data_IF_472827429491
#
_entry.id   IF_472827429491
#
_cell.length_a   1.000
_cell.length_b   1.000
_cell.length_c   1.000
_cell.angle_alpha   90.00
_cell.angle_beta   90.00
_cell.angle_gamma   90.00
#
_symmetry.space_group_name_H-M   'P 1'
#
loop_
_entity.id
_entity.type
_entity.pdbx_description
1 polymer ?
#
# COMPACT_ATOMS: atom_id res chain seq x y z
N UNK A 1 -24.76 -4.20 -25.18
CA UNK A 1 -24.53 -2.73 -24.33
C UNK A 1 -24.32 -2.10 -25.07
N UNK A 2 -24.30 -0.56 -25.97
CA UNK A 2 -23.55 0.54 -26.62
C UNK A 2 -22.12 0.91 -25.32
N UNK A 3 -21.33 1.67 -26.10
CA UNK A 3 -20.52 2.19 -25.61
C UNK A 3 -21.04 3.60 -24.88
N UNK A 4 -22.52 4.42 -24.97
CA UNK A 4 -23.11 5.04 -24.69
C UNK A 4 -23.67 4.74 -23.34
N UNK A 5 -23.96 3.65 -22.99
CA UNK A 5 -24.82 3.28 -22.05
C UNK A 5 -23.88 3.14 -20.43
N UNK A 6 -22.57 2.64 -21.04
CA UNK A 6 -21.74 2.85 -20.14
C UNK A 6 -21.12 4.47 -19.57
N UNK A 7 -21.39 5.18 -20.35
CA UNK A 7 -20.89 6.36 -19.48
C UNK A 7 -22.29 6.91 -18.21
N UNK A 8 -23.40 6.44 -18.66
CA UNK A 8 -24.26 6.74 -17.92
C UNK A 8 -24.36 6.25 -16.44
N UNK A 9 -23.83 4.99 -16.17
CA UNK A 9 -23.55 4.37 -15.13
C UNK A 9 -23.28 5.37 -14.13
N UNK A 10 -23.62 6.05 -13.06
CA UNK A 10 -23.64 7.43 -11.61
C UNK A 10 -22.15 6.65 -11.26
N UNK A 11 -21.80 5.62 -10.79
CA UNK A 11 -20.61 5.00 -10.60
C UNK A 11 -19.46 4.87 -11.44
N UNK A 12 -18.89 5.19 -12.55
CA UNK A 12 -18.27 4.32 -13.32
C UNK A 12 -17.13 5.84 -13.18
N UNK A 13 -17.51 6.78 -13.43
CA UNK A 13 -16.81 8.13 -13.50
C UNK A 13 -16.42 8.09 -11.63
N UNK A 14 -16.84 7.73 -10.84
CA UNK A 14 -16.28 7.97 -9.63
C UNK A 14 -15.64 7.04 -9.46
N UNK A 15 -15.70 5.58 -9.90
CA UNK A 15 -14.11 4.87 -9.67
C UNK A 15 -13.23 5.26 -10.79
N UNK A 16 -13.33 5.81 -12.01
CA UNK A 16 -12.42 6.26 -12.65
C UNK A 16 -11.75 7.43 -12.28
N UNK A 17 -11.88 8.18 -11.57
CA UNK A 17 -11.48 9.19 -10.68
C UNK A 17 -10.58 8.64 -9.34
N UNK A 18 -11.02 7.56 -8.61
CA UNK A 18 -10.42 7.34 -7.55
C UNK A 18 -9.20 6.66 -7.93
N UNK A 19 -9.54 5.88 -9.28
CA UNK A 19 -8.66 4.65 -9.95
C UNK A 19 -7.38 5.46 -10.40
N UNK A 20 -8.13 6.69 -11.13
CA UNK A 20 -6.80 7.82 -11.92
C UNK A 20 -6.08 8.36 -11.12
N UNK A 21 -6.49 9.23 -9.62
CA UNK A 21 -5.55 9.43 -8.59
C UNK A 21 -4.54 8.22 -7.88
N UNK A 22 -5.34 6.98 -7.64
CA UNK A 22 -4.19 6.17 -7.11
C UNK A 22 -2.95 5.76 -8.28
N UNK A 23 -3.45 5.98 -9.48
CA UNK A 23 -1.98 5.79 -10.51
C UNK A 23 -1.22 6.37 -10.58
N UNK A 24 -1.43 7.91 -10.87
CA UNK A 24 -1.19 9.20 -10.71
C UNK A 24 -0.14 9.29 -9.49
N UNK A 25 -0.50 9.08 -8.28
CA UNK A 25 0.14 9.31 -6.94
C UNK A 25 0.90 7.71 -7.12
N UNK A 26 1.00 6.71 -7.34
CA UNK A 26 1.96 5.24 -7.41
C UNK A 26 3.34 5.86 -8.15
N UNK A 27 2.66 6.35 -9.48
CA UNK A 27 3.93 6.54 -10.31
C UNK A 27 4.66 8.29 -9.73
N UNK A 28 4.24 8.77 -9.70
CA UNK A 28 4.47 9.86 -8.74
C UNK A 28 5.35 9.54 -7.71
N UNK A 29 5.11 8.77 -6.68
CA UNK A 29 5.84 7.72 -5.76
C UNK A 29 6.93 7.07 -5.91
N UNK A 30 6.76 6.38 -6.90
CA UNK A 30 7.35 5.41 -7.58
C UNK A 30 8.72 5.68 -8.17
N UNK A 31 8.25 6.91 -9.17
CA UNK A 31 9.52 7.85 -9.80
C UNK A 31 10.21 8.26 -8.43
N UNK A 32 10.00 9.29 -7.56
CA UNK A 32 10.15 9.54 -6.55
C UNK A 32 11.42 8.64 -5.73
N UNK A 33 10.98 7.73 -5.27
CA UNK A 33 11.17 6.73 -4.03
C UNK A 33 12.93 5.97 -5.31
N UNK A 34 12.55 5.92 -7.12
CA UNK A 34 14.07 5.70 -7.43
C UNK A 34 14.67 6.62 -7.62
N UNK A 35 14.43 7.81 -7.78
CA UNK A 35 15.25 8.96 -8.22
C UNK A 35 16.32 9.36 -6.48
N UNK A 36 15.39 9.62 -5.52
CA UNK A 36 16.37 9.33 -3.75
C UNK A 36 17.32 8.28 -3.50
N UNK A 37 16.61 7.17 -4.49
CA UNK A 37 17.39 5.55 -4.45
C UNK A 37 19.23 6.07 -4.95
N UNK A 38 19.26 6.90 -6.15
CA UNK A 38 20.33 7.51 -6.54
C UNK A 38 21.26 8.65 -5.54
N UNK A 39 20.28 9.33 -5.05
CA UNK A 39 20.67 10.58 -4.09
C UNK A 39 21.59 10.35 -2.74
N UNK A 40 20.68 9.26 -2.09
CA UNK A 40 21.42 8.78 -1.01
C UNK A 40 22.23 7.67 -0.57
N UNK A 41 22.14 6.63 -1.82
CA UNK A 41 23.05 5.47 -1.69
C UNK A 41 22.25 4.45 -0.98
N UNK A 42 22.89 3.22 -1.23
CA UNK A 42 22.01 1.78 -0.39
C UNK A 42 21.91 1.73 1.10
N UNK A 43 22.72 1.93 1.49
CA UNK A 43 22.49 2.17 3.19
C UNK A 43 21.57 3.20 3.97
N UNK A 44 21.90 4.33 3.40
CA UNK A 44 20.91 5.35 3.35
C UNK A 44 19.21 4.91 3.52
N UNK A 45 19.28 4.54 2.03
CA UNK A 45 17.52 3.90 1.37
C UNK A 45 17.23 2.98 1.87
N UNK A 46 18.03 1.69 2.54
CA UNK A 46 17.81 0.62 3.76
C UNK A 46 17.52 1.23 4.80
N UNK A 47 17.92 2.26 5.33
CA UNK A 47 17.60 2.36 6.64
C UNK A 47 15.98 3.82 5.97
N UNK A 48 16.05 4.23 5.39
CA UNK A 48 14.88 5.25 4.97
C UNK A 48 13.66 3.70 4.65
N UNK A 49 13.78 2.90 4.14
CA UNK A 49 12.83 1.86 3.95
C UNK A 49 12.33 1.06 5.50
N UNK A 50 13.53 1.03 6.22
CA UNK A 50 13.40 0.42 7.65
C UNK A 50 12.37 1.06 8.66
N UNK A 51 12.57 2.52 8.23
CA UNK A 51 11.84 3.44 9.05
C UNK A 51 10.38 4.11 8.14
N UNK A 52 10.18 3.61 7.28
CA UNK A 52 8.88 3.78 6.40
C UNK A 52 8.03 2.72 6.93
N UNK A 53 8.73 1.16 6.87
CA UNK A 53 8.19 -0.05 7.62
C UNK A 53 7.66 0.27 9.10
N UNK A 54 8.22 0.94 9.66
CA UNK A 54 8.08 1.38 11.40
C UNK A 54 7.19 2.43 11.09
N UNK A 55 6.78 3.22 10.51
CA UNK A 55 6.18 4.38 10.19
C UNK A 55 4.50 3.80 10.09
N UNK A 56 4.62 2.72 8.86
CA UNK A 56 3.22 2.35 8.18
C UNK A 56 2.91 1.60 9.32
N UNK A 57 3.71 0.56 10.08
CA UNK A 57 2.94 -0.18 11.31
C UNK A 57 2.54 0.28 12.72
N UNK A 58 2.99 1.31 12.97
CA UNK A 58 2.78 1.90 13.54
C UNK A 58 1.86 3.20 13.77
N UNK A 59 1.60 3.74 12.21
CA UNK A 59 0.40 4.52 11.77
C UNK A 59 -0.97 3.52 12.24
N UNK A 60 -0.88 2.23 11.46
CA UNK A 60 -1.98 1.61 11.39
C UNK A 60 -2.41 1.05 12.96
N UNK A 61 -1.20 0.75 13.81
CA UNK A 61 -1.72 0.79 15.49
C UNK A 61 -2.27 1.96 15.73
N UNK A 62 -2.12 3.64 15.72
CA UNK A 62 -2.40 4.61 16.36
C UNK A 62 -3.71 4.77 15.40
N UNK A 63 -4.25 4.21 14.39
CA UNK A 63 -5.44 4.46 13.48
C UNK A 63 -6.59 4.07 14.13
N UNK A 64 -6.20 3.09 15.56
CA UNK A 64 -7.27 2.01 16.38
C UNK A 64 -8.47 2.21 15.31
N UNK A 65 -8.12 1.36 13.63
CA UNK A 65 -9.12 0.63 13.25
C UNK A 65 -10.24 2.05 12.34
N UNK A 66 -9.96 3.14 12.44
CA UNK A 66 -10.87 4.39 12.38
C UNK A 66 -10.79 4.95 10.81
N UNK A 67 -10.02 4.10 10.07
CA UNK A 67 -10.30 3.98 8.50
C UNK A 67 -11.57 3.96 8.21
N UNK A 68 -11.58 2.44 7.82
CA UNK A 68 -13.12 2.13 7.37
C UNK A 68 -14.27 2.44 8.11
N UNK A 69 -14.23 2.25 9.08
CA UNK A 69 -15.04 3.01 10.28
C UNK A 69 -15.62 4.37 9.95
N UNK A 70 -14.81 5.51 9.77
CA UNK A 70 -15.16 6.49 9.44
C UNK A 70 -15.68 6.52 7.72
N UNK A 71 -14.96 5.95 7.12
CA UNK A 71 -15.81 5.88 5.74
C UNK A 71 -17.31 5.43 5.33
N UNK A 72 -17.45 4.04 6.24
CA UNK A 72 -18.64 3.53 6.56
C UNK A 72 -19.99 4.20 6.77
N UNK A 73 -19.37 4.57 8.38
CA UNK A 73 -20.78 5.61 9.41
C UNK A 73 -20.54 7.01 8.40
N UNK A 74 -19.53 7.54 7.99
CA UNK A 74 -19.80 8.66 7.23
C UNK A 74 -21.00 8.75 6.09
N UNK A 75 -20.27 7.72 5.58
CA UNK A 75 -21.29 7.14 4.16
C UNK A 75 -23.06 7.34 4.77
N UNK A 76 -23.49 6.47 5.91
CA UNK A 76 -24.47 6.58 6.35
C UNK A 76 -25.12 7.63 7.28
N UNK A 77 -24.41 8.97 7.22
CA UNK A 77 -25.10 10.04 7.62
C UNK A 77 -24.21 10.36 9.09
N UNK A 78 -23.96 9.19 9.63
CA UNK A 78 -23.20 9.34 11.34
C UNK A 78 -21.96 10.03 11.58
N UNK A 79 -22.14 11.01 12.17
CA UNK A 79 -21.21 12.39 12.65
C UNK A 79 -20.37 11.45 13.91
N UNK A 80 -19.57 10.83 13.00
CA UNK A 80 -18.59 10.33 14.09
C UNK A 80 -17.32 10.45 13.74
N UNK A 81 -17.01 11.46 12.48
CA UNK A 81 -15.62 11.70 12.60
C UNK A 81 -15.29 12.59 13.30
N UNK A 82 -15.24 13.56 14.50
CA UNK A 82 -14.37 14.44 15.41
C UNK A 82 -13.76 13.30 16.50
N UNK A 83 -15.12 11.71 16.76
CA UNK A 83 -14.14 11.18 17.54
C UNK A 83 -13.37 10.33 17.10
N UNK A 84 -13.13 9.74 15.83
CA UNK A 84 -12.28 8.85 15.73
C UNK A 84 -10.95 9.99 15.20
N UNK A 85 -11.23 10.87 15.06
CA UNK A 85 -10.05 12.37 14.64
C UNK A 85 -9.34 12.44 16.11
N UNK A 86 -10.14 12.75 17.22
CA UNK A 86 -9.92 12.74 18.42
C UNK A 86 -8.82 11.74 18.38
N UNK A 87 -9.50 10.33 18.92
CA UNK A 87 -8.99 9.20 19.01
C UNK A 87 -7.88 8.74 18.37
N UNK A 88 -7.53 8.93 16.86
CA UNK A 88 -6.76 9.39 16.34
C UNK A 88 -5.11 10.22 16.48
N UNK A 89 -5.76 11.01 17.27
CA UNK A 89 -4.49 12.32 16.99
C UNK A 89 -4.12 12.01 18.39
N UNK A 90 -4.77 11.57 19.59
CA UNK A 90 -3.64 11.18 20.19
C UNK A 90 -3.54 10.14 20.57
N UNK A 91 -3.76 8.61 20.21
CA UNK A 91 -2.94 7.57 19.91
C UNK A 91 -1.73 7.94 19.16
N UNK A 92 -2.06 8.62 18.01
CA UNK A 92 -0.49 8.80 16.80
C UNK A 92 0.21 9.55 17.80
N UNK A 93 -0.36 10.76 18.72
CA UNK A 93 0.87 11.58 19.21
C UNK A 93 1.90 10.78 20.65
N UNK A 94 1.05 9.57 21.21
CA UNK A 94 1.72 8.74 21.92
C UNK A 94 2.41 7.94 21.51
N UNK A 95 1.98 7.61 20.38
CA UNK A 95 3.40 6.56 19.23
C UNK A 95 4.44 7.25 19.04
N UNK A 96 3.85 8.37 18.41
CA UNK A 96 4.93 9.49 17.77
C UNK A 96 6.12 10.25 19.29
N UNK A 97 5.45 9.74 20.05
CA UNK A 97 6.78 10.32 21.43
C UNK A 97 7.29 8.88 21.52
N UNK A 98 6.96 7.81 21.60
CA UNK A 98 7.34 6.93 22.18
C UNK A 98 8.70 5.90 21.22
N UNK A 99 7.96 6.40 19.60
CA UNK A 99 8.92 6.42 18.52
C UNK A 99 10.21 7.29 18.58
N UNK A 100 9.66 8.85 19.17
CA UNK A 100 10.99 9.34 19.17
C UNK A 100 12.42 9.35 20.21
N UNK A 101 11.47 8.26 21.59
CA UNK A 101 12.46 8.34 22.70
C UNK A 101 13.08 7.13 22.17
N UNK A 102 12.71 5.85 21.42
CA UNK A 102 13.22 4.98 20.38
C UNK A 102 14.10 5.09 19.75
N UNK A 103 13.86 5.88 18.51
CA UNK A 103 14.49 5.75 17.68
C UNK A 103 15.84 7.66 17.39
N UNK A 104 15.19 8.18 18.69
CA UNK A 104 15.47 9.57 18.26
C UNK A 104 15.32 10.24 17.39
N UNK A 105 14.39 10.23 16.16
CA UNK A 105 14.06 10.78 14.89
C UNK A 105 13.14 11.52 14.70
N UNK A 106 13.25 12.37 14.61
CA UNK A 106 11.24 13.60 14.42
C UNK A 106 10.74 13.28 13.35
N UNK A 107 11.53 12.78 11.93
CA UNK A 107 11.13 12.26 10.86
C UNK A 107 9.97 11.69 10.89
N UNK A 108 10.07 10.10 11.91
CA UNK A 108 9.45 9.31 12.06
C UNK A 108 8.24 9.62 12.88
N UNK A 109 8.61 10.71 13.91
CA UNK A 109 7.50 10.77 14.81
C UNK A 109 6.29 11.64 13.88
N UNK A 110 6.55 12.77 13.45
CA UNK A 110 5.82 13.21 12.73
C UNK A 110 5.46 12.98 11.32
N UNK A 111 5.67 12.18 10.32
CA UNK A 111 5.43 10.82 9.63
C UNK A 111 3.80 10.15 10.23
N UNK A 112 4.06 9.98 11.64
CA UNK A 112 3.11 9.12 12.15
C UNK A 112 1.95 9.59 12.39
N UNK A 113 2.39 10.62 12.76
CA UNK A 113 0.76 11.91 12.84
C UNK A 113 0.51 11.70 11.54
N UNK A 114 0.98 12.52 10.57
CA UNK A 114 0.57 13.10 8.90
C UNK A 114 -0.27 11.92 9.06
N UNK A 115 0.15 10.53 8.97
CA UNK A 115 -0.38 9.80 8.05
C UNK A 115 -1.59 9.10 8.81
N UNK A 116 -1.92 9.29 9.97
CA UNK A 116 -2.79 8.72 10.79
C UNK A 116 -3.98 10.04 10.79
N UNK A 117 -3.52 10.74 10.85
CA UNK A 117 -4.30 12.17 10.23
C UNK A 117 -4.54 12.19 8.80
N UNK A 118 -4.08 11.85 7.93
CA UNK A 118 -4.24 12.21 6.23
C UNK A 118 -5.09 10.99 5.50
N UNK A 119 -4.58 10.03 6.29
CA UNK A 119 -5.39 8.46 6.05
C UNK A 119 -7.13 8.56 6.30
N UNK A 120 -7.07 9.25 7.99
CA UNK A 120 -8.16 9.46 8.41
C UNK A 120 -8.90 10.53 7.18
N UNK A 121 -8.75 12.02 7.19
CA UNK A 121 -8.98 12.50 6.28
C UNK A 121 -9.91 11.93 4.70
N UNK A 122 -8.74 11.27 3.95
CA UNK A 122 -9.06 10.55 2.67
C UNK A 122 -10.25 9.72 3.20
N UNK A 123 -10.25 8.87 4.06
CA UNK A 123 -11.54 7.75 4.57
C UNK A 123 -12.78 8.99 5.08
N UNK A 124 -12.31 9.98 5.56
CA UNK A 124 -14.02 10.77 5.81
C UNK A 124 -14.38 11.39 4.12
N UNK A 125 -13.39 11.74 3.20
CA UNK A 125 -14.14 12.78 2.19
C UNK A 125 -14.38 11.65 1.00
N UNK A 126 -14.17 9.99 1.18
CA UNK A 126 -14.53 8.87 0.45
C UNK A 126 -16.15 8.33 1.28
N UNK A 127 -16.37 8.69 2.56
CA UNK A 127 -17.27 8.55 2.82
C UNK A 127 -18.22 9.45 2.55
N UNK A 128 -17.99 11.14 2.79
CA UNK A 128 -19.06 12.12 1.95
C UNK A 128 -19.25 11.62 0.54
N UNK A 129 -18.38 10.95 -0.33
CA UNK A 129 -18.80 10.57 -1.86
C UNK A 129 -18.15 11.63 -2.35
N UNK A 130 -17.24 12.56 -1.64
CA UNK A 130 -16.82 13.58 -2.38
C UNK A 130 -15.57 13.47 -3.37
N UNK A 131 -15.60 12.42 -4.68
CA UNK A 131 -14.75 12.00 -5.29
C UNK A 131 -13.62 12.91 -5.67
N UNK A 132 -14.18 13.80 -6.48
CA UNK A 132 -13.06 14.96 -7.43
C UNK A 132 -12.42 15.63 -5.91
N UNK A 133 -12.46 16.16 -4.68
CA UNK A 133 -12.09 16.36 -3.62
C UNK A 133 -11.04 15.47 -3.42
N UNK A 134 -11.29 13.82 -3.20
CA UNK A 134 -10.54 13.04 -2.54
C UNK A 134 -9.52 12.67 -3.88
N UNK A 135 -9.44 12.93 -4.84
CA UNK A 135 -8.64 13.30 -6.24
C UNK A 135 -7.35 14.59 -6.22
N UNK A 136 -8.20 15.41 -5.86
CA UNK A 136 -7.59 16.95 -5.84
C UNK A 136 -6.55 16.70 -4.55
N UNK A 137 -7.20 16.50 -3.17
CA UNK A 137 -6.49 16.19 -2.31
C UNK A 137 -5.25 15.03 -2.06
N UNK A 138 -5.35 13.78 -2.39
CA UNK A 138 -4.83 12.58 -2.98
C UNK A 138 -3.65 12.91 -3.91
N UNK A 139 -3.88 13.56 -4.87
CA UNK A 139 -2.92 13.86 -5.78
C UNK A 139 -1.71 15.08 -5.47
N UNK A 140 -2.25 16.05 -5.04
CA UNK A 140 -1.77 17.80 -4.35
C UNK A 140 -0.42 16.98 -3.09
N UNK A 141 -1.06 16.22 -2.33
CA UNK A 141 -0.32 15.24 -1.18
C UNK A 141 1.13 14.57 -2.06
N UNK A 142 0.76 14.20 -2.91
CA UNK A 142 2.02 13.08 -3.45
C UNK A 142 2.70 14.66 -4.07
N UNK A 143 2.87 15.52 -4.76
CA UNK A 143 3.73 16.53 -5.01
C UNK A 143 3.92 16.80 -4.17
N UNK A 144 3.40 17.72 -2.97
CA UNK A 144 3.78 18.38 -1.81
C UNK A 144 4.72 17.48 -1.15
N UNK A 145 4.35 16.13 -1.10
CA UNK A 145 5.29 15.20 -0.77
C UNK A 145 6.80 14.92 -1.06
N UNK A 146 6.73 14.91 -2.70
CA UNK A 146 8.20 15.40 -3.19
C UNK A 146 8.92 16.16 -2.91
N UNK A 147 8.43 17.77 -3.21
CA UNK A 147 8.76 18.80 -3.03
C UNK A 147 8.83 18.91 -1.85
N UNK A 148 8.26 18.64 -0.70
CA UNK A 148 8.89 19.18 0.58
C UNK A 148 9.87 17.82 1.48
N UNK A 149 10.25 16.56 0.99
CA UNK A 149 10.98 15.65 1.00
C UNK A 149 12.24 16.43 0.62
N UNK A 150 12.27 17.09 -0.64
CA UNK A 150 13.61 17.14 -1.62
C UNK A 150 14.16 18.69 -0.20
N UNK A 151 13.18 19.37 -0.59
CA UNK A 151 13.12 20.88 0.26
C UNK A 151 13.87 20.41 1.52
N UNK A 152 13.40 19.24 2.68
CA UNK A 152 14.20 19.59 3.70
C UNK A 152 15.37 18.47 4.11
N UNK A 153 15.62 17.49 2.65
CA UNK A 153 16.18 16.71 2.42
C UNK A 153 17.78 18.08 2.16
N UNK A 154 18.00 18.51 1.48
CA UNK A 154 18.64 19.49 1.21
C UNK A 154 19.11 20.45 2.53
N UNK A 155 18.02 20.56 3.22
CA UNK A 155 18.71 21.41 4.41
C UNK A 155 19.12 20.58 5.48
N UNK A 156 18.25 19.54 6.30
CA UNK A 156 18.58 18.68 7.08
C UNK A 156 20.41 17.69 6.31
N UNK A 157 20.66 17.38 5.18
CA UNK A 157 21.72 16.23 4.44
C UNK A 157 21.50 14.99 5.19
N UNK A 158 19.98 14.78 5.68
CA UNK A 158 19.83 13.12 5.88
C UNK A 158 18.43 12.80 5.66
N UNK A 159 18.24 11.51 5.65
CA UNK A 159 17.37 10.87 5.57
C UNK A 159 16.02 11.45 6.60
N UNK A 160 16.20 12.01 7.61
CA UNK A 160 15.28 12.53 8.39
C UNK A 160 14.64 13.81 8.07
N UNK A 161 15.35 14.54 6.74
CA UNK A 161 14.52 15.57 6.32
C UNK A 161 13.59 15.01 5.43
N UNK A 162 14.00 13.93 4.87
CA UNK A 162 12.43 13.44 4.02
C UNK A 162 11.61 12.63 4.37
N UNK A 163 11.37 12.16 5.61
CA UNK A 163 10.58 11.48 6.80
C UNK A 163 10.05 12.83 7.47
N UNK A 164 10.45 14.06 7.35
CA UNK A 164 10.20 15.09 7.93
C UNK A 164 8.87 15.90 6.60
N UNK A 165 9.74 16.18 5.47
CA UNK A 165 8.67 15.75 4.10
C UNK A 165 7.71 15.14 3.92
N UNK A 166 7.62 14.02 4.29
CA UNK A 166 6.62 12.98 4.08
C UNK A 166 4.96 13.67 5.02
N UNK A 167 5.73 13.48 6.47
CA UNK A 167 5.05 14.06 7.71
C UNK A 167 4.54 15.20 7.20
N UNK A 168 4.88 16.12 7.52
CA UNK A 168 4.50 17.55 7.33
C UNK A 168 3.87 17.73 5.93
N UNK A 169 3.96 17.08 4.70
CA UNK A 169 3.16 16.81 3.27
C UNK A 169 1.72 16.56 4.14
N UNK A 170 0.92 15.20 4.60
CA UNK A 170 0.14 15.25 5.25
C UNK A 170 -0.56 16.37 6.40
N UNK A 171 0.48 16.34 7.25
CA UNK A 171 -0.10 17.55 8.08
C UNK A 171 -0.74 18.80 7.38
N UNK A 172 -0.02 19.40 6.60
CA UNK A 172 -0.80 20.81 5.41
C UNK A 172 -2.47 20.41 5.02
N UNK A 173 -2.57 19.51 5.50
CA UNK A 173 -4.46 18.88 5.18
C UNK A 173 -4.99 19.26 6.70
N UNK A 174 -4.83 19.31 7.60
CA UNK A 174 -4.87 18.76 9.15
C UNK A 174 -6.18 20.75 9.21
N UNK A 175 -6.74 21.58 8.50
CA UNK A 175 -7.72 21.92 8.45
C UNK A 175 -8.98 21.51 8.28
N UNK A 176 -9.30 20.72 7.37
CA UNK A 176 -9.96 19.51 7.64
C UNK A 176 -10.33 19.08 8.75
N UNK A 177 -9.64 18.07 9.55
CA UNK A 177 -9.77 18.13 10.95
C UNK A 177 -10.30 19.20 11.92
N UNK A 178 -9.92 19.99 11.70
CA UNK A 178 -10.05 21.15 12.62
C UNK A 178 -11.85 21.81 12.14
N UNK A 179 -11.97 21.68 10.82
CA UNK A 179 -13.69 22.12 9.87
C UNK A 179 -14.41 20.68 11.24
N UNK A 180 -13.91 19.53 10.97
CA UNK A 180 -14.52 18.90 11.53
C UNK A 180 -14.91 18.84 13.35
N UNK A 181 -14.18 19.43 13.63
CA UNK A 181 -13.97 19.84 15.45
C UNK A 181 -15.16 21.07 15.61
N UNK A 182 -15.34 21.35 14.70
CA UNK A 182 -15.90 23.09 15.22
C UNK A 182 -17.26 22.87 14.54
N UNK A 183 -17.61 22.19 13.69
CA UNK A 183 -19.13 21.49 13.23
C UNK A 183 -19.60 20.50 13.92
N UNK A 184 -19.07 19.74 14.75
CA UNK A 184 -19.72 18.52 15.33
C UNK A 184 -18.86 18.56 16.46
N UNK A 185 -19.75 18.12 17.63
CA UNK A 185 -19.32 17.60 18.99
C UNK A 185 -18.20 16.07 18.75
N UNK A 186 -17.12 15.97 19.73
CA UNK A 186 -17.04 14.67 19.56
C UNK A 186 -17.91 13.70 20.92
N UNK A 187 -18.30 12.17 20.54
CA UNK A 187 -19.32 11.62 21.24
C UNK A 187 -18.85 9.91 21.10
N UNK A 188 -18.44 9.59 22.56
CA UNK A 188 -17.72 8.26 22.67
C UNK A 188 -18.76 7.50 22.46
N UNK A 189 -20.11 7.56 22.75
CA UNK A 189 -20.88 6.50 22.13
C UNK A 189 -21.23 6.15 21.47
N UNK A 190 -20.46 7.01 20.21
CA UNK A 190 -20.95 6.94 18.39
C UNK A 190 -19.83 5.42 18.20
N UNK A 191 -18.59 5.58 19.17
CA UNK A 191 -17.47 4.54 18.95
C UNK A 191 -18.15 3.35 19.38
N UNK A 192 -18.58 3.43 21.37
CA UNK A 192 -18.88 2.27 21.78
C UNK A 192 -20.09 1.36 21.10
N UNK A 193 -20.60 2.02 20.17
CA UNK A 193 -21.86 1.51 19.93
C UNK A 193 -21.38 0.82 18.89
N UNK A 194 -20.44 1.06 18.41
CA UNK A 194 -19.51 0.42 17.23
C UNK A 194 -18.25 -0.35 17.15
N UNK A 195 -17.93 -0.72 18.40
CA UNK A 195 -16.36 -1.14 18.66
C UNK A 195 -16.38 -2.63 18.14
N UNK A 196 -17.20 -3.45 18.07
CA UNK A 196 -17.20 -4.70 17.47
C UNK A 196 -16.43 -4.54 15.42
N UNK A 197 -17.56 -3.57 14.87
CA UNK A 197 -16.83 -3.13 13.56
C UNK A 197 -15.80 -2.52 13.30
N UNK A 198 -15.25 -1.27 14.28
CA UNK A 198 -13.88 -1.06 14.23
C UNK A 198 -13.04 -1.88 14.79
N UNK A 199 -13.02 -3.08 16.36
CA UNK A 199 -11.89 -3.82 15.94
C UNK A 199 -11.90 -4.29 14.97
N UNK A 200 -13.17 -5.63 13.78
CA UNK A 200 -12.33 -6.13 13.11
C UNK A 200 -11.41 -5.51 11.68
N UNK A 201 -12.28 -4.01 11.42
CA UNK A 201 -11.34 -3.33 10.15
C UNK A 201 -9.91 -3.20 11.04
N UNK A 202 -9.88 -3.32 12.56
CA UNK A 202 -8.64 -2.89 13.03
C UNK A 202 -7.64 -4.33 12.53
N UNK A 203 -7.61 -5.58 12.62
CA UNK A 203 -7.33 -6.25 12.85
C UNK A 203 -6.90 -6.73 11.11
N UNK A 204 -8.14 -6.94 10.18
CA UNK A 204 -7.92 -6.47 9.10
C UNK A 204 -6.83 -5.59 8.72
N UNK A 205 -6.80 -4.18 8.92
CA UNK A 205 -5.54 -2.79 8.61
C UNK A 205 -4.64 -3.61 9.14
N UNK A 206 -4.66 -4.17 10.19
CA UNK A 206 -2.90 -4.80 10.78
C UNK A 206 -2.55 -5.42 9.72
N UNK A 207 -3.27 -6.71 9.92
CA UNK A 207 -3.07 -7.49 8.77
C UNK A 207 -2.37 -7.35 8.28
N UNK A 208 -2.99 -6.51 7.19
CA UNK A 208 -2.45 -6.03 5.76
C UNK A 208 -1.65 -5.25 5.28
N UNK A 209 -1.08 -4.48 6.59
CA UNK A 209 -0.03 -3.57 7.11
C UNK A 209 1.60 -4.58 7.53
N UNK A 210 1.17 -5.15 8.06
CA UNK A 210 2.20 -6.11 9.07
C UNK A 210 2.70 -7.58 7.92
N UNK A 211 1.57 -7.97 7.00
CA UNK A 211 1.98 -8.44 5.68
C UNK A 211 3.00 -7.58 4.41
N UNK A 212 2.96 -6.46 4.27
CA UNK A 212 3.71 -5.55 3.69
C UNK A 212 4.92 -4.71 4.33
N UNK A 213 5.25 -4.96 5.61
CA UNK A 213 6.44 -4.42 6.25
C UNK A 213 7.36 -4.73 6.97
N UNK A 214 6.55 -6.53 7.02
CA UNK A 214 7.46 -7.51 8.06
C UNK A 214 8.92 -7.55 7.91
N UNK A 215 8.69 -7.84 5.92
CA UNK A 215 10.15 -8.14 5.61
C UNK A 215 10.88 -7.67 5.89
N UNK A 216 11.20 -5.91 5.72
CA UNK A 216 11.94 -5.20 5.56
C UNK A 216 12.88 -5.13 7.15
N UNK A 217 11.68 -5.08 8.20
CA UNK A 217 12.00 -5.43 9.54
C UNK A 217 12.55 -6.42 10.12
N UNK A 218 12.74 -7.85 9.22
CA UNK A 218 13.04 -8.60 9.21
C UNK A 218 15.28 -8.49 9.07
N UNK A 219 14.79 -7.87 7.02
CA UNK A 219 16.17 -7.67 6.65
C UNK A 219 16.86 -6.89 7.33
N UNK A 220 16.61 -5.75 7.48
CA UNK A 220 17.32 -4.97 8.22
C UNK A 220 18.15 -5.47 9.43
N UNK A 221 17.69 -6.25 10.46
CA UNK A 221 18.50 -6.65 11.72
C UNK A 221 19.34 -7.75 11.31
N UNK A 222 19.01 -8.49 9.91
CA UNK A 222 19.78 -10.32 10.03
C UNK A 222 20.40 -9.91 8.58
N UNK A 223 20.26 -9.19 7.96
CA UNK A 223 21.32 -8.89 6.18
C UNK A 223 22.31 -7.07 6.63
N UNK A 224 21.50 -6.28 7.26
CA UNK A 224 21.72 -4.72 7.21
C UNK A 224 21.18 -3.75 6.28
N UNK A 225 21.56 -2.60 6.41
CA UNK A 225 20.37 -1.33 5.47
C UNK A 225 20.86 -1.85 4.22
N UNK A 226 22.15 -2.15 3.70
CA UNK A 226 22.71 -2.07 2.36
C UNK A 226 21.65 -2.81 1.33
N UNK A 227 21.91 -4.11 2.09
CA UNK A 227 20.74 -5.14 1.62
C UNK A 227 19.21 -4.98 1.71
N UNK A 228 19.03 -4.29 2.81
CA UNK A 228 17.50 -3.41 2.66
C UNK A 228 17.48 -2.16 1.25
N UNK A 229 18.38 -1.82 1.28
CA UNK A 229 18.39 -0.44 0.06
C UNK A 229 18.05 -1.21 -1.59
N UNK A 230 18.70 -2.22 -1.84
CA UNK A 230 19.20 -3.10 -2.60
C UNK A 230 17.37 -3.74 -2.89
N UNK A 231 16.92 -4.23 -2.05
CA UNK A 231 15.45 -5.16 -1.81
C UNK A 231 14.51 -4.11 -2.29
N UNK A 232 14.24 -3.28 -1.32
CA UNK A 232 13.36 -1.98 -1.61
C UNK A 232 13.47 -1.29 -3.22
N UNK A 233 14.69 -1.01 -3.34
CA UNK A 233 14.52 -0.92 -4.65
C UNK A 233 14.22 -1.68 -5.76
N UNK A 234 14.64 -3.13 -5.13
CA UNK A 234 13.59 -4.20 -6.17
C UNK A 234 12.08 -3.98 -6.39
N UNK A 235 11.76 -4.19 -5.07
CA UNK A 235 10.14 -3.73 -4.71
C UNK A 235 9.81 -2.13 -5.42
N UNK A 236 10.31 -0.87 -5.70
CA UNK A 236 9.97 -0.29 -6.32
C UNK A 236 9.71 -1.07 -7.55
N UNK A 237 10.46 -1.53 -8.35
CA UNK A 237 10.28 -1.80 -9.70
C UNK A 237 9.50 -2.53 -10.09
N UNK A 238 8.87 -3.82 -8.88
CA UNK A 238 7.99 -4.57 -8.75
C UNK A 238 6.46 -3.35 -9.03
N UNK A 239 6.66 -2.78 -7.91
CA UNK A 239 5.13 -1.81 -7.92
C UNK A 239 5.11 -1.43 -9.43
N UNK A 240 5.99 -0.79 -10.28
CA UNK A 240 6.07 -0.53 -11.09
C UNK A 240 5.45 -1.00 -12.18
N UNK A 241 5.76 -2.40 -12.43
CA UNK A 241 5.48 -3.67 -13.02
C UNK A 241 3.97 -3.89 -12.79
N UNK A 242 3.72 -3.76 -11.72
CA UNK A 242 2.12 -4.50 -10.85
C UNK A 242 1.01 -2.72 -11.08
N UNK A 243 1.86 -1.56 -12.04
CA UNK A 243 0.98 -0.66 -12.35
C UNK A 243 -0.32 -1.36 -12.72
N UNK A 244 -0.27 -2.07 -14.05
CA UNK A 244 -1.10 -2.63 -15.44
C UNK A 244 -2.42 -3.30 -14.50
N UNK A 245 -1.77 -4.40 -13.45
CA UNK A 245 -2.54 -5.39 -12.88
C UNK A 245 -3.50 -4.91 -11.83
N UNK A 246 -3.05 -4.05 -11.27
CA UNK A 246 -4.14 -2.26 -9.83
C UNK A 246 -5.01 -1.92 -11.28
N UNK A 247 -4.73 -1.12 -12.22
CA UNK A 247 -5.61 -1.19 -13.12
C UNK A 247 -6.93 -1.42 -13.33
N UNK A 248 -6.96 -2.54 -14.26
CA UNK A 248 -7.43 -3.61 -14.59
C UNK A 248 -8.24 -4.27 -13.07
N UNK A 249 -7.70 -4.34 -12.08
CA UNK A 249 -8.43 -4.81 -10.70
C UNK A 249 -10.00 -4.21 -10.55
N UNK A 250 -9.63 -2.51 -10.75
CA UNK A 250 -10.26 -1.54 -10.45
C UNK A 250 -11.39 -1.51 -11.02
N UNK A 251 -11.14 -1.81 -12.41
CA UNK A 251 -12.05 -2.28 -13.28
C UNK A 251 -12.96 -3.15 -13.97
N UNK A 252 -11.95 -4.60 -13.12
CA UNK A 252 -12.62 -6.01 -13.29
C UNK A 252 -14.12 -6.12 -11.88
N UNK A 253 -13.28 -5.54 -10.84
CA UNK A 253 -13.98 -5.48 -9.79
C UNK A 253 -15.69 -5.12 -9.39
N UNK A 254 -15.81 -3.96 -10.15
CA UNK A 254 -17.06 -3.74 -9.97
C UNK A 254 -17.94 -4.21 -11.26
N UNK A 255 -17.16 -4.69 -12.58
CA UNK A 255 -17.85 -5.53 -13.05
C UNK A 255 -17.94 -6.86 -12.72
N UNK A 256 -16.76 -7.65 -12.19
CA UNK A 256 -17.50 -8.70 -11.12
C UNK A 256 -18.71 -9.07 -10.53
N UNK A 257 -18.88 -7.50 -9.88
CA UNK A 257 -19.85 -7.24 -8.97
C UNK A 257 -21.30 -6.98 -9.39
N UNK A 258 -21.27 -7.11 -10.61
CA UNK A 258 -22.60 -6.83 -10.94
C UNK A 258 -23.18 -7.63 -12.18
N UNK A 259 -22.31 -9.48 -12.23
CA UNK A 259 -22.40 -10.21 -13.19
C UNK A 259 -21.66 -10.11 -14.16
N UNK A 260 -21.07 -8.91 -14.54
CA UNK A 260 -20.49 -8.97 -16.02
C UNK A 260 -19.49 -9.59 -16.47
N UNK A 261 -19.22 -10.56 -17.47
CA UNK A 261 -17.84 -11.54 -17.46
C UNK A 261 -16.92 -10.57 -18.20
N UNK A 262 -15.50 -10.93 -17.12
CA UNK A 262 -14.55 -9.78 -17.50
C UNK A 262 -13.13 -10.96 -17.45
N UNK A 263 -13.47 -12.34 -17.97
CA UNK A 263 -12.47 -13.81 -17.79
C UNK A 263 -11.53 -12.87 -19.41
N UNK A 264 -12.00 -12.20 -20.34
CA UNK A 264 -11.14 -11.91 -21.73
C UNK A 264 -10.01 -10.88 -21.23
N UNK A 265 -10.38 -9.78 -20.69
CA UNK A 265 -9.57 -8.60 -20.22
C UNK A 265 -8.41 -8.84 -19.04
N UNK A 266 -9.14 -10.11 -17.78
CA UNK A 266 -8.35 -11.09 -17.25
C UNK A 266 -7.15 -11.54 -17.80
N UNK A 267 -7.63 -12.25 -19.01
CA UNK A 267 -6.33 -13.32 -19.65
C UNK A 267 -5.33 -12.50 -20.52
N UNK A 268 -6.04 -11.27 -20.72
CA UNK A 268 -5.07 -10.29 -21.19
C UNK A 268 -3.69 -9.88 -20.58
N UNK A 269 -4.76 -9.68 -19.77
CA UNK A 269 -3.75 -8.73 -18.25
C UNK A 269 -2.90 -9.79 -17.89
N UNK A 270 -2.87 -10.90 -17.62
CA UNK A 270 -2.20 -11.97 -17.80
C UNK A 270 -0.88 -12.10 -18.73
N UNK A 271 -0.83 -11.76 -19.73
CA UNK A 271 -0.45 -12.22 -20.97
C UNK A 271 0.49 -10.74 -21.15
N UNK A 272 -0.15 -9.64 -20.78
CA UNK A 272 0.50 -8.17 -20.54
C UNK A 272 1.84 -8.51 -19.79
N UNK A 273 1.29 -9.09 -18.20
CA UNK A 273 2.11 -9.11 -17.58
C UNK A 273 3.52 -10.31 -17.30
N UNK A 274 2.93 -11.38 -18.39
CA UNK A 274 4.12 -11.83 -18.54
C UNK A 274 5.22 -10.97 -19.67
N UNK A 275 4.93 -10.36 -20.38
CA UNK A 275 6.09 -9.47 -20.92
C UNK A 275 6.10 -8.25 -20.46
N UNK A 276 6.01 -7.94 -19.25
CA UNK A 276 6.54 -7.26 -18.23
C UNK A 276 7.02 -7.60 -17.59
N UNK A 277 7.09 -9.00 -17.13
CA UNK A 277 7.94 -10.16 -16.20
C UNK A 277 9.10 -10.39 -17.04
N UNK A 278 9.14 -10.69 -17.99
CA UNK A 278 10.39 -10.92 -19.34
C UNK A 278 11.24 -9.01 -19.24
N UNK A 279 10.62 -8.21 -19.50
CA UNK A 279 11.46 -7.23 -19.34
C UNK A 279 12.03 -6.86 -18.12
N UNK A 280 11.64 -6.60 -16.46
CA UNK A 280 12.28 -7.50 -15.56
C UNK A 280 13.20 -8.85 -15.81
N UNK A 281 13.18 -9.36 -15.61
CA UNK A 281 14.22 -10.30 -16.23
C UNK A 281 15.18 -9.44 -17.28
N UNK A 282 15.19 -9.37 -18.19
CA UNK A 282 16.27 -9.20 -19.58
C UNK A 282 16.31 -7.57 -19.72
N UNK A 283 15.65 -6.83 -19.29
CA UNK A 283 16.52 -5.21 -19.61
C UNK A 283 16.04 -4.48 -18.49
N UNK A 284 15.85 -5.15 -17.16
CA UNK A 284 16.05 -4.22 -15.75
C UNK A 284 17.14 -4.55 -15.31
N UNK A 285 17.87 -5.77 -15.59
CA UNK A 285 19.65 -5.78 -14.85
C UNK A 285 20.99 -4.81 -16.23
N UNK A 286 20.11 -4.57 -17.44
CA UNK A 286 20.90 -4.24 -18.45
C UNK A 286 21.16 -2.26 -18.02
N UNK A 287 20.04 -1.80 -17.44
CA UNK A 287 19.47 -0.41 -17.41
C UNK A 287 19.62 -0.05 -15.94
N UNK A 288 19.51 -1.31 -15.01
CA UNK A 288 20.00 -0.51 -13.62
C UNK A 288 21.23 -0.11 -13.27
N UNK A 289 22.29 -0.72 -14.21
CA UNK A 289 23.55 -0.64 -13.57
C UNK A 289 24.38 1.09 -14.26
N UNK A 290 22.95 1.09 -15.27
CA UNK A 290 23.44 2.63 -15.81
C UNK A 290 23.36 3.38 -15.42
N UNK A 291 22.01 3.14 -14.41
CA UNK A 291 20.82 4.58 -14.08
C UNK A 291 21.29 5.19 -12.29
N UNK A 292 21.50 3.62 -11.83
CA UNK A 292 22.44 3.16 -10.39
C UNK A 292 23.35 2.37 -10.23
N UNK A 293 24.37 2.58 -10.36
CA UNK A 293 25.78 1.94 -10.20
C UNK A 293 25.86 1.14 -9.05
N UNK A 294 25.34 1.95 -7.60
CA UNK A 294 25.64 1.92 -6.65
C UNK A 294 24.56 0.93 -6.00
N UNK A 295 23.53 0.04 -6.74
CA UNK A 295 22.78 -0.87 -6.15
C UNK A 295 23.18 -2.40 -6.87
N UNK A 296 24.44 -2.53 -7.31
CA UNK A 296 25.10 -3.90 -8.16
C UNK A 296 24.16 -5.09 -7.40
N UNK A 297 24.06 -5.20 -6.34
CA UNK A 297 23.11 -6.43 -5.91
C UNK A 297 21.50 -6.63 -6.35
N UNK A 298 20.91 -5.31 -7.01
CA UNK A 298 19.87 -5.41 -6.86
C UNK A 298 19.57 -6.02 -8.55
N UNK A 299 20.79 -5.86 -9.14
CA UNK A 299 20.94 -6.84 -10.70
C UNK A 299 20.27 -8.08 -10.22
N UNK A 300 20.83 -8.80 -9.39
CA UNK A 300 20.53 -10.26 -9.28
C UNK A 300 19.16 -10.15 -8.59
N UNK A 301 18.22 -9.29 -7.86
CA UNK A 301 17.13 -9.26 -7.18
C UNK A 301 16.18 -9.05 -8.48
N UNK A 302 16.33 -8.37 -9.14
CA UNK A 302 14.90 -7.63 -9.65
C UNK A 302 14.85 -9.16 -10.90
N UNK A 303 15.43 -9.92 -11.13
CA UNK A 303 14.69 -10.82 -12.28
C UNK A 303 14.11 -11.51 -11.28
N UNK A 304 14.53 -12.10 -9.98
CA UNK A 304 13.87 -12.82 -9.41
C UNK A 304 12.30 -12.42 -9.08
N UNK A 305 12.56 -11.20 -8.63
CA UNK A 305 11.22 -10.61 -8.00
C UNK A 305 10.06 -10.21 -9.11
N UNK A 306 10.82 -9.88 -10.49
CA UNK A 306 9.90 -10.24 -11.44
C UNK A 306 8.92 -11.33 -11.74
N UNK A 307 9.31 -12.36 -11.18
CA UNK A 307 8.76 -13.89 -11.44
C UNK A 307 7.38 -13.61 -10.30
N UNK A 308 7.00 -12.73 -9.48
CA UNK A 308 6.19 -12.38 -8.88
C UNK A 308 4.92 -11.87 -9.70
N UNK A 309 5.52 -11.01 -10.60
CA UNK A 309 4.66 -10.34 -11.52
C UNK A 309 3.45 -11.21 -11.40
N UNK A 310 3.81 -12.45 -12.41
CA UNK A 310 2.44 -13.54 -12.95
C UNK A 310 1.82 -13.87 -11.62
N UNK A 311 2.46 -14.63 -10.45
CA UNK A 311 1.35 -14.93 -9.40
C UNK A 311 0.44 -14.05 -8.93
N UNK A 312 1.07 -12.83 -8.71
CA UNK A 312 0.68 -11.48 -8.09
C UNK A 312 -0.68 -11.17 -9.09
N UNK A 313 -0.51 -11.25 -10.24
CA UNK A 313 -1.56 -10.10 -11.68
C UNK A 313 -2.55 -11.52 -11.68
N UNK A 314 -2.41 -12.95 -12.03
CA UNK A 314 -3.20 -14.26 -11.24
C UNK A 314 -4.28 -13.68 -9.87
N UNK A 315 -3.74 -13.78 -8.83
CA UNK A 315 -4.03 -13.20 -7.73
C UNK A 315 -4.82 -12.22 -7.32
N UNK A 316 -4.38 -11.20 -8.09
CA UNK A 316 -5.50 -10.05 -7.99
C UNK A 316 -6.67 -10.40 -9.05
N UNK A 317 -6.18 -10.70 -10.28
CA UNK A 317 -7.68 -11.12 -10.94
C UNK A 317 -8.63 -12.15 -10.22
N UNK A 318 -8.10 -13.16 -9.71
CA UNK A 318 -8.62 -13.81 -8.73
C UNK A 318 -9.63 -13.49 -7.43
N UNK A 319 -8.82 -12.24 -7.00
CA UNK A 319 -9.71 -11.49 -6.11
C UNK A 319 -10.57 -11.07 -6.29
N UNK A 320 -10.72 -10.58 -7.70
CA UNK A 320 -11.76 -9.42 -8.22
C UNK A 320 -13.10 -10.22 -8.33
N UNK A 321 -12.94 -11.53 -8.78
CA UNK A 321 -14.26 -12.16 -8.95
C UNK A 321 -14.64 -12.57 -7.38
N UNK A 322 -13.95 -13.17 -6.56
CA UNK A 322 -14.50 -13.34 -4.80
C UNK A 322 -14.76 -12.82 -4.14
N UNK A 323 -14.24 -11.02 -4.48
CA UNK A 323 -15.15 -9.47 -3.97
C UNK A 323 -16.11 -10.02 -4.26
N UNK A 324 -16.25 -9.51 -6.13
CA UNK A 324 -17.64 -9.41 -6.55
C UNK A 324 -18.87 -10.50 -6.17
N UNK A 325 -18.08 -11.95 -5.72
CA UNK A 325 -19.45 -12.57 -5.52
C UNK A 325 -19.14 -13.01 -3.66
N UNK A 326 -19.04 -11.82 -3.26
CA UNK A 326 -18.69 -11.56 -1.50
C UNK A 326 -18.11 -12.41 -0.85
N UNK A 327 -17.24 -14.00 -1.56
CA UNK A 327 -16.52 -14.88 -0.95
C UNK A 327 -15.02 -13.77 -0.54
N UNK A 328 -15.11 -12.54 0.10
CA UNK A 328 -14.11 -12.38 0.94
C UNK A 328 -13.35 -13.36 1.80
N UNK A 329 -13.57 -13.92 2.43
CA UNK A 329 -12.91 -14.93 3.19
C UNK A 329 -11.69 -15.76 2.42
N UNK A 330 -11.89 -16.18 1.26
CA UNK A 330 -10.82 -16.91 0.78
C UNK A 330 -9.71 -15.84 0.49
N UNK A 331 -10.10 -14.56 -0.02
CA UNK A 331 -8.80 -13.19 0.04
C UNK A 331 -8.03 -13.75 1.00
N UNK A 332 -9.15 -13.16 2.36
CA UNK A 332 -8.12 -13.55 3.78
C UNK A 332 -7.43 -14.45 4.20
N UNK A 333 -7.73 -15.36 3.67
CA UNK A 333 -6.83 -16.95 4.07
C UNK A 333 -5.81 -16.67 2.91
N UNK A 334 -5.97 -16.52 1.37
CA UNK A 334 -5.02 -15.75 0.58
C UNK A 334 -3.72 -15.15 1.24
N UNK A 335 -4.05 -13.91 1.60
CA UNK A 335 -3.51 -13.18 2.62
C UNK A 335 -2.29 -13.35 3.85
N UNK A 336 -3.42 -14.64 4.58
CA UNK A 336 -2.77 -15.08 6.13
C UNK A 336 -1.38 -16.36 5.06
N UNK A 337 -2.09 -17.00 4.16
CA UNK A 337 -0.99 -17.78 3.71
C UNK A 337 0.26 -17.13 2.91
N UNK A 338 -0.25 -15.92 2.23
CA UNK A 338 1.15 -14.94 1.77
C UNK A 338 1.99 -14.75 3.16
N UNK A 339 1.65 -13.74 4.31
CA UNK A 339 2.35 -13.52 5.58
C UNK A 339 2.76 -15.25 6.01
N UNK A 340 2.10 -15.84 6.23
CA UNK A 340 2.41 -17.19 6.96
C UNK A 340 3.84 -17.48 6.50
N UNK A 341 3.87 -17.66 4.89
CA UNK A 341 5.03 -18.14 3.76
C UNK A 341 6.06 -17.53 4.28
N UNK A 342 5.71 -16.40 3.91
CA UNK A 342 7.13 -14.99 3.94
C UNK A 342 8.04 -15.11 5.00
N UNK A 343 7.06 -15.14 6.33
CA UNK A 343 7.82 -14.82 7.56
C UNK A 343 8.66 -16.40 7.90
N UNK A 344 8.20 -17.11 7.59
CA UNK A 344 8.27 -18.75 7.69
C UNK A 344 10.13 -18.74 6.92
N UNK A 345 10.09 -18.63 5.63
CA UNK A 345 10.90 -18.40 4.45
C UNK A 345 12.06 -17.85 4.52
N UNK A 346 12.15 -16.63 4.99
CA UNK A 346 12.59 -15.43 4.73
C UNK A 346 13.92 -15.43 5.62
N UNK A 347 14.21 -16.26 6.64
CA UNK A 347 15.05 -16.45 7.58
C UNK A 347 15.91 -17.35 7.10
N UNK A 348 15.24 -18.61 7.13
CA UNK A 348 16.29 -19.85 6.36
C UNK A 348 16.42 -19.19 5.05
N UNK A 349 15.88 -19.27 4.13
CA UNK A 349 16.36 -18.26 2.65
C UNK A 349 17.62 -17.81 2.93
N UNK A 350 17.49 -16.65 3.69
CA UNK A 350 18.18 -15.37 3.98
C UNK A 350 19.73 -15.87 4.44
N UNK A 351 19.62 -16.99 5.49
CA UNK A 351 21.41 -17.84 5.71
C UNK A 351 21.46 -18.58 4.50
N UNK A 352 20.78 -19.07 3.93
CA UNK A 352 21.45 -19.61 2.92
C UNK A 352 22.21 -19.08 1.28
N UNK A 353 21.44 -17.93 0.87
CA UNK A 353 21.13 -17.35 0.15
C UNK A 353 21.25 -15.90 -0.04
N UNK A 354 21.42 -15.22 1.03
CA UNK A 354 21.61 -13.90 1.54
C UNK A 354 20.27 -13.09 0.85
N UNK A 355 20.37 -11.74 0.32
CA UNK A 355 19.41 -11.29 -0.01
C UNK A 355 18.82 -12.07 -1.40
N UNK A 356 19.20 -12.46 -2.31
CA UNK A 356 18.63 -13.21 -3.09
C UNK A 356 17.30 -15.14 -2.62
N UNK A 357 17.90 -14.92 -1.45
CA UNK A 357 16.96 -15.44 -0.21
C UNK A 357 15.82 -14.99 -0.10
N UNK A 358 15.87 -13.73 0.14
CA UNK A 358 14.50 -13.24 0.81
C UNK A 358 14.15 -12.95 -0.59
N UNK A 359 14.38 -12.71 -2.01
CA UNK A 359 13.69 -12.04 -3.25
C UNK A 359 12.83 -13.85 -2.95
N UNK A 360 13.66 -14.94 -3.43
CA UNK A 360 12.71 -16.12 -3.79
C UNK A 360 12.03 -16.53 -2.87
N UNK A 361 12.18 -15.95 -1.10
CA UNK A 361 10.48 -16.43 -0.07
C UNK A 361 9.82 -15.64 -0.79
N UNK A 362 9.79 -14.24 -1.35
CA UNK A 362 8.74 -13.21 -1.79
C UNK A 362 8.23 -14.01 -2.96
N UNK A 363 8.73 -14.72 -3.91
CA UNK A 363 8.16 -15.40 -4.87
C UNK A 363 7.30 -16.47 -4.60
N UNK A 364 7.64 -17.61 -3.56
CA UNK A 364 7.28 -18.63 -2.79
C UNK A 364 6.44 -18.62 -2.30
N UNK A 365 6.42 -17.14 -1.29
CA UNK A 365 5.08 -16.63 -0.62
C UNK A 365 3.39 -16.32 -1.48
N UNK A 366 3.68 -15.39 -2.63
CA UNK A 366 2.99 -15.34 -3.78
C UNK A 366 2.98 -16.17 -4.42
N UNK A 367 3.97 -17.43 -5.08
CA UNK A 367 2.84 -18.25 -5.64
C UNK A 367 2.45 -19.18 -5.07
N UNK A 368 2.30 -19.63 -3.32
CA UNK A 368 1.62 -20.47 -2.82
C UNK A 368 -0.08 -20.04 -2.37
N UNK A 369 0.25 -18.65 -2.25
CA UNK A 369 -1.39 -17.72 -1.97
C UNK A 369 -2.20 -18.02 -3.44
N UNK A 370 -1.60 -18.04 -5.06
CA UNK A 370 -2.40 -17.68 -5.64
C UNK A 370 -2.41 -19.27 -5.98
N UNK A 371 -1.60 -20.16 -5.69
CA UNK A 371 -1.92 -21.85 -6.14
C UNK A 371 -3.54 -21.85 -5.41
N UNK A 372 -3.14 -21.59 -4.05
CA UNK A 372 -4.76 -21.66 -3.37
C UNK A 372 -5.75 -21.13 -3.79
N UNK A 373 -5.55 -19.82 -4.22
CA UNK A 373 -6.39 -18.72 -4.59
C UNK A 373 -7.05 -19.40 -5.81
N UNK A 374 -6.60 -20.11 -7.14
CA UNK A 374 -6.74 -20.87 -8.21
C UNK A 374 -7.49 -22.04 -7.59
N UNK A 375 -7.00 -23.08 -6.83
CA UNK A 375 -7.46 -24.33 -6.53
C UNK A 375 -9.11 -24.10 -6.15
N UNK A 376 -9.03 -22.90 -5.06
CA UNK A 376 -10.70 -22.22 -4.25
C UNK A 376 -11.73 -21.99 -5.55
N UNK A 377 -10.91 -21.41 -6.61
CA UNK A 377 -11.54 -20.45 -7.68
C UNK A 377 -12.40 -22.09 -8.71
N UNK A 378 -11.46 -22.31 -9.00
CA UNK A 378 -11.73 -23.80 -9.83
C UNK A 378 -13.07 -24.51 -9.06
N UNK A 379 -12.71 -24.93 -7.70
CA UNK A 379 -13.46 -26.18 -7.14
C UNK A 379 -14.90 -24.69 -7.00
N UNK A 380 -15.42 -23.77 -6.77
CA UNK A 380 -15.94 -23.28 -7.00
C UNK A 380 -17.11 -23.07 -8.24
N UNK A 381 -16.10 -22.94 -9.19
CA UNK A 381 -16.70 -22.97 -10.59
C UNK A 381 -17.46 -24.36 -10.82
N UNK A 382 -16.32 -25.51 -10.61
CA UNK A 382 -17.41 -26.93 -10.41
C UNK A 382 -18.34 -26.88 -10.19
N UNK A 383 -18.98 -26.47 -9.14
CA UNK A 383 -19.78 -26.20 -8.34
C UNK A 383 -21.10 -26.08 -8.71
N UNK A 384 -20.75 -24.83 -9.48
CA UNK A 384 -21.72 -24.20 -10.09
C UNK A 384 -22.05 -24.33 -11.84
N UNK A 385 -21.50 -25.43 -11.66
CA UNK A 385 -21.73 -26.20 -13.28
C UNK A 385 -22.47 -27.60 -13.06
#
# INVERSE_FOLDING_TARGET
MKWKDIKNVRGLRSIGTIGSSNIIGTAITSVFWIFIAGLIGTDSYGELSYFLAIIGISSVIASVGGGYTMQVYTAKGVKIAPSLYFLGIIASTIAAIVLFVIFENFGVSISVIGIVAFNLILFEILGKKLYKKYFKIFVAQKILFVILSFAFYFVFGTIEGILVGYGVSMLLFSQIIYKSFKNNKVNFSLIRERIKFLSHNYIAELSATARNNVDKLIIAPLLGFSFLGNYFLGLQVLALMLIIPGIVFKYTLPEDSSGESTGKIKILTIIVSFFIMLLGIFVAPLVIPIVLPEYATAINLIPILSLVVIPRTIYVMITSSFLGQENSKYVVIGNIITFGVLVTSIFPLAELFEITGVAIAYVIAFSSSTTYMIAKYLQLRNKNQ
#
